data_IF_393604554605
#
_entry.id   IF_393604554605
#
_cell.length_a   1.000
_cell.length_b   1.000
_cell.length_c   1.000
_cell.angle_alpha   90.00
_cell.angle_beta   90.00
_cell.angle_gamma   90.00
#
_symmetry.space_group_name_H-M   'P 1'
#
loop_
_entity.id
_entity.type
_entity.pdbx_description
1 polymer ?
#
# COMPACT_ATOMS: atom_id res chain seq x y z
N UNK A 1 23.95 -20.65 -11.08
CA UNK A 1 23.05 -20.85 -10.68
C UNK A 1 22.60 -19.68 -10.44
N UNK A 2 23.35 -18.72 -9.82
CA UNK A 2 22.51 -16.97 -9.69
C UNK A 2 22.18 -16.62 -10.80
N UNK A 3 22.39 -16.36 -12.28
CA UNK A 3 21.90 -15.57 -13.24
C UNK A 3 20.13 -16.56 -13.60
N UNK A 4 20.12 -17.51 -13.01
CA UNK A 4 18.36 -17.65 -13.47
C UNK A 4 17.44 -17.23 -12.17
N UNK A 5 17.72 -16.65 -11.25
CA UNK A 5 17.20 -16.24 -9.67
C UNK A 5 16.58 -14.66 -10.31
N UNK A 6 17.89 -14.01 -11.32
CA UNK A 6 17.94 -12.69 -11.62
C UNK A 6 17.04 -12.43 -12.88
N UNK A 7 17.01 -13.56 -14.02
CA UNK A 7 15.90 -13.18 -14.51
C UNK A 7 14.84 -13.66 -13.85
N UNK A 8 14.38 -14.41 -12.92
CA UNK A 8 13.00 -14.77 -13.03
C UNK A 8 12.05 -13.13 -11.90
N UNK A 9 13.33 -12.27 -11.55
CA UNK A 9 13.09 -10.94 -10.34
C UNK A 9 13.00 -10.37 -11.18
N UNK A 10 13.44 -9.90 -12.49
CA UNK A 10 12.90 -9.23 -13.84
C UNK A 10 11.74 -9.23 -14.51
N UNK A 11 10.96 -10.75 -14.62
CA UNK A 11 9.81 -11.21 -14.97
C UNK A 11 8.74 -10.82 -13.93
N UNK A 12 9.15 -11.10 -12.78
CA UNK A 12 7.91 -10.61 -11.97
C UNK A 12 7.87 -8.98 -11.51
N UNK A 13 8.76 -8.06 -11.82
CA UNK A 13 8.75 -6.73 -12.04
C UNK A 13 8.12 -6.23 -13.23
N UNK A 14 8.20 -6.91 -14.48
CA UNK A 14 7.22 -6.34 -15.67
C UNK A 14 5.79 -6.64 -15.54
N UNK A 15 5.77 -7.77 -14.72
CA UNK A 15 4.33 -8.35 -14.45
C UNK A 15 3.62 -7.46 -13.31
N UNK A 16 4.10 -6.69 -12.31
CA UNK A 16 3.74 -5.49 -11.71
C UNK A 16 3.45 -3.93 -12.36
N UNK A 17 3.16 -4.01 -13.15
CA UNK A 17 2.56 -2.41 -13.65
C UNK A 17 2.12 -1.99 -12.24
N UNK A 18 3.33 -0.96 -11.49
CA UNK A 18 3.26 0.00 -10.89
C UNK A 18 2.92 0.75 -11.58
N UNK A 19 1.65 1.71 -11.42
CA UNK A 19 0.96 2.66 -12.14
C UNK A 19 1.76 4.38 -11.56
N UNK A 20 2.49 4.70 -11.68
CA UNK A 20 3.73 5.91 -11.42
C UNK A 20 2.78 6.65 -11.18
N UNK A 21 1.57 6.98 -11.37
CA UNK A 21 0.35 8.08 -11.06
C UNK A 21 -0.74 7.31 -9.95
N UNK A 22 0.12 6.49 -8.99
CA UNK A 22 -1.10 6.75 -7.89
C UNK A 22 -0.63 7.44 -6.71
N UNK A 23 -1.61 8.68 -6.96
CA UNK A 23 -2.03 9.76 -6.15
C UNK A 23 -1.99 9.16 -4.51
N UNK A 24 -0.65 9.32 -4.17
CA UNK A 24 -0.32 8.33 -2.87
C UNK A 24 -0.61 9.52 -1.67
N UNK A 25 -1.70 9.09 -0.49
CA UNK A 25 -2.32 9.98 -0.22
C UNK A 25 -1.37 10.43 0.83
N UNK A 26 -0.97 11.47 1.20
CA UNK A 26 -0.01 12.19 2.05
C UNK A 26 -1.05 12.82 3.89
N UNK A 27 -0.01 12.72 4.91
CA UNK A 27 -0.45 12.86 6.02
C UNK A 27 -0.91 14.65 6.14
N UNK A 28 -1.87 14.88 6.48
CA UNK A 28 -2.08 16.28 6.89
C UNK A 28 -1.15 16.81 7.99
N UNK A 29 -1.22 15.88 9.32
CA UNK A 29 -0.17 16.96 10.12
C UNK A 29 1.20 16.88 9.83
N UNK A 30 1.39 15.81 9.31
CA UNK A 30 3.46 15.69 8.84
C UNK A 30 3.84 15.60 7.33
N UNK A 31 2.78 15.67 6.63
CA UNK A 31 3.58 15.63 4.94
C UNK A 31 3.87 14.53 4.52
N UNK A 32 3.83 13.24 5.40
CA UNK A 32 4.44 11.97 5.42
C UNK A 32 3.43 11.19 4.52
N UNK A 33 3.98 10.29 3.41
CA UNK A 33 3.27 9.13 3.00
C UNK A 33 2.87 8.18 3.65
N UNK A 34 1.18 8.28 2.85
CA UNK A 34 0.29 7.50 3.84
C UNK A 34 0.07 5.75 3.04
N UNK A 35 -0.09 5.14 3.90
CA UNK A 35 0.04 3.29 3.16
C UNK A 35 -1.88 3.28 3.50
N UNK A 36 -2.32 2.27 2.40
CA UNK A 36 -3.53 1.89 3.06
C UNK A 36 -3.70 0.94 3.51
N UNK A 37 -4.38 0.63 4.52
CA UNK A 37 -4.52 -0.71 5.17
C UNK A 37 -6.37 -1.08 5.60
N UNK A 38 -6.91 -2.24 4.29
CA UNK A 38 -7.99 -2.49 4.84
C UNK A 38 -8.00 -3.58 5.85
N UNK A 39 -8.68 -3.57 6.14
CA UNK A 39 -9.45 -4.49 7.28
C UNK A 39 -10.73 -4.54 7.95
N UNK A 40 -11.68 -6.07 8.05
CA UNK A 40 -13.08 -6.03 7.96
C UNK A 40 -12.86 -5.93 9.55
N UNK A 41 -13.76 -4.88 10.05
CA UNK A 41 -14.14 -4.69 11.37
C UNK A 41 -15.62 -4.66 11.56
N UNK A 42 -16.40 -5.35 10.82
CA UNK A 42 -17.83 -5.83 10.80
C UNK A 42 -17.96 -6.82 10.01
N UNK A 43 -19.09 -6.57 10.02
CA UNK A 43 -19.86 -8.57 9.49
C UNK A 43 -19.27 -8.79 8.31
N UNK A 44 -19.73 -9.81 7.79
CA UNK A 44 -19.34 -10.16 6.13
C UNK A 44 -19.96 -9.68 5.08
N UNK A 45 -21.26 -9.57 5.35
CA UNK A 45 -22.35 -8.74 4.56
C UNK A 45 -21.53 -7.63 4.09
N UNK A 46 -20.66 -6.65 4.98
CA UNK A 46 -20.47 -5.15 4.75
C UNK A 46 -19.01 -5.67 4.57
N UNK A 47 -18.51 -4.15 3.65
CA UNK A 47 -17.58 -3.86 3.26
C UNK A 47 -16.35 -3.46 3.95
N UNK A 48 -14.78 -3.88 3.65
CA UNK A 48 -13.95 -3.46 4.37
C UNK A 48 -13.96 -2.00 5.12
N UNK A 49 -13.59 -1.84 5.92
CA UNK A 49 -12.67 -0.53 6.21
C UNK A 49 -11.59 -0.29 6.06
N UNK A 50 -11.32 0.83 5.76
CA UNK A 50 -10.07 1.36 5.13
C UNK A 50 -9.43 2.79 5.95
N UNK A 51 -8.05 1.76 6.63
CA UNK A 51 -7.32 2.73 7.46
C UNK A 51 -6.35 3.17 6.37
N UNK A 52 -5.65 4.45 6.51
CA UNK A 52 -4.41 5.41 6.64
C UNK A 52 -3.41 5.34 7.61
N UNK A 53 -2.40 4.78 7.61
CA UNK A 53 -1.05 4.77 8.48
C UNK A 53 -0.34 5.82 7.71
N UNK A 54 0.09 6.75 9.00
CA UNK A 54 1.49 7.29 8.06
C UNK A 54 2.61 6.51 8.42
N UNK A 55 3.43 7.06 7.70
CA UNK A 55 5.02 6.44 8.05
C UNK A 55 5.79 7.13 8.74
N UNK A 56 5.76 8.29 8.93
CA UNK A 56 6.35 9.32 9.38
C UNK A 56 6.32 9.78 10.98
N UNK A 57 4.84 9.61 11.00
CA UNK A 57 4.28 9.75 12.67
C UNK A 57 3.27 8.65 13.18
N UNK A 58 3.07 8.49 14.15
CA UNK A 58 2.29 7.77 14.55
C UNK A 58 0.44 8.17 14.59
N UNK A 59 0.12 8.85 13.31
CA UNK A 59 -0.69 8.89 13.30
C UNK A 59 -1.60 8.16 12.39
N UNK A 60 -2.95 8.10 12.68
CA UNK A 60 -3.99 7.23 11.90
C UNK A 60 -5.26 7.50 11.71
N UNK A 61 -5.47 7.26 10.10
CA UNK A 61 -7.19 7.60 9.95
C UNK A 61 -7.70 6.36 9.35
N UNK A 62 -9.49 7.17 9.43
CA UNK A 62 -10.11 5.90 9.45
C UNK A 62 -11.29 6.29 8.13
N UNK A 63 -11.55 5.42 7.42
CA UNK A 63 -12.62 5.94 6.59
C UNK A 63 -14.26 4.56 6.28
#
# INVERSE_FOLDING_TARGET
MKKSLINKLKKLKDTIRIDENVDVPKCRDCGGTLIIQPRQTRCADEGMTVFYLCKKCPKTFKI
#
